data_IF_099410791679
#
_entry.id   IF_099410791679
#
_cell.length_a   1.000
_cell.length_b   1.000
_cell.length_c   1.000
_cell.angle_alpha   90.00
_cell.angle_beta   90.00
_cell.angle_gamma   90.00
#
_symmetry.space_group_name_H-M   'P 1'
#
loop_
_entity.id
_entity.type
_entity.pdbx_description
1 polymer ?
#
# COMPACT_ATOMS: atom_id res chain seq x y z
N UNK A 1 27.27 6.82 -4.15
CA UNK A 1 25.92 7.52 -4.06
C UNK A 1 25.35 7.41 -5.21
N UNK A 2 24.30 6.28 -4.20
CA UNK A 2 23.12 6.57 -5.72
C UNK A 2 22.11 7.56 -5.22
N UNK A 3 21.76 7.99 -6.33
CA UNK A 3 21.00 9.58 -6.56
C UNK A 3 19.34 9.17 -6.45
N UNK A 4 18.81 8.26 -5.75
CA UNK A 4 17.35 8.08 -5.64
C UNK A 4 16.06 8.82 -5.81
N UNK A 5 14.97 8.76 -6.32
CA UNK A 5 14.07 9.81 -6.59
C UNK A 5 13.37 9.75 -5.20
N UNK A 6 12.43 10.87 -4.70
CA UNK A 6 11.76 11.12 -3.56
C UNK A 6 10.54 10.03 -3.80
N UNK A 7 10.48 9.56 -5.54
CA UNK A 7 9.17 8.42 -5.40
C UNK A 7 9.63 7.08 -4.94
N UNK A 8 11.03 6.87 -4.59
CA UNK A 8 11.39 5.14 -4.17
C UNK A 8 11.48 5.41 -2.49
N UNK A 9 10.58 6.28 -2.03
CA UNK A 9 10.73 6.06 -0.65
C UNK A 9 9.57 5.41 -0.12
N UNK A 10 9.77 5.13 1.13
CA UNK A 10 8.81 3.97 1.87
C UNK A 10 7.81 5.24 2.39
N UNK A 11 7.93 6.14 3.12
CA UNK A 11 7.13 6.95 3.49
C UNK A 11 6.66 8.55 2.52
N UNK A 12 5.50 8.48 2.42
CA UNK A 12 4.95 9.54 2.15
C UNK A 12 4.21 10.34 2.76
N UNK A 13 3.91 12.01 2.18
CA UNK A 13 2.64 12.50 3.54
C UNK A 13 1.22 12.24 2.53
N UNK A 14 0.29 11.81 2.97
CA UNK A 14 -0.94 11.66 2.65
C UNK A 14 -1.99 12.85 2.34
N UNK A 15 -1.93 13.41 1.86
CA UNK A 15 -3.08 14.10 1.43
C UNK A 15 -4.17 14.75 2.00
N UNK A 16 -4.86 15.19 2.64
CA UNK A 16 -6.23 15.94 3.91
C UNK A 16 -7.27 15.62 2.63
N UNK A 17 -7.25 15.57 1.14
CA UNK A 17 -8.40 16.11 -0.15
C UNK A 17 -8.56 14.25 -0.71
N UNK A 18 -7.78 13.46 -0.22
CA UNK A 18 -7.49 11.75 -0.80
C UNK A 18 -8.54 11.54 0.58
N UNK A 19 -8.96 11.67 1.93
CA UNK A 19 -9.40 10.90 2.53
C UNK A 19 -10.61 10.79 2.24
N UNK A 20 -11.04 9.85 3.29
CA UNK A 20 -12.93 9.91 3.10
C UNK A 20 -13.58 9.52 2.76
N UNK A 21 -12.55 8.05 1.34
CA UNK A 21 -13.32 7.87 0.05
C UNK A 21 -12.99 9.32 -1.01
N UNK A 22 -12.40 10.34 -0.69
CA UNK A 22 -11.82 11.46 -1.66
C UNK A 22 -12.93 11.95 -1.41
N UNK A 23 -13.72 12.32 -0.30
CA UNK A 23 -14.58 13.21 0.44
C UNK A 23 -13.74 14.59 0.91
N UNK A 24 -12.40 14.11 1.26
CA UNK A 24 -11.59 14.87 2.25
C UNK A 24 -11.90 15.23 3.61
N UNK A 25 -11.07 16.31 4.11
CA UNK A 25 -11.38 17.03 5.23
C UNK A 25 -11.69 18.06 5.54
N UNK A 26 -12.61 18.09 6.44
CA UNK A 26 -12.92 19.69 6.50
C UNK A 26 -11.88 20.61 7.42
N UNK A 27 -11.51 21.71 7.04
CA UNK A 27 -10.44 22.18 7.55
C UNK A 27 -11.06 23.25 8.86
N UNK A 28 -10.40 23.37 9.71
CA UNK A 28 -11.04 23.75 11.17
C UNK A 28 -10.29 23.78 12.33
N UNK A 29 -11.12 24.15 13.69
CA UNK A 29 -10.73 23.54 15.00
C UNK A 29 -11.09 22.67 15.45
N UNK A 30 -10.38 21.69 16.61
CA UNK A 30 -10.50 21.07 17.29
C UNK A 30 -10.33 21.25 18.87
N UNK A 31 -11.09 20.83 19.74
CA UNK A 31 -10.64 20.91 21.15
C UNK A 31 -10.26 19.20 21.66
N UNK A 32 -9.65 18.98 22.16
CA UNK A 32 -9.04 17.91 22.79
C UNK A 32 -8.82 18.41 24.57
N UNK A 33 -9.59 17.32 25.04
CA UNK A 33 -8.94 17.33 26.59
C UNK A 33 -8.49 16.07 27.18
N UNK A 34 -7.43 16.01 27.54
CA UNK A 34 -5.99 15.13 28.18
C UNK A 34 -7.08 14.48 29.51
N UNK A 35 -5.92 13.16 30.23
CA UNK A 35 -6.59 12.82 30.87
C UNK A 35 -6.81 13.36 32.24
N UNK A 36 -5.81 14.51 32.24
CA UNK A 36 -5.53 15.11 33.53
C UNK A 36 -6.78 16.40 33.74
N UNK A 37 -7.84 16.31 32.50
CA UNK A 37 -8.88 17.90 32.70
C UNK A 37 -7.77 18.95 31.69
N UNK A 38 -6.69 18.95 31.32
CA UNK A 38 -6.85 20.04 30.18
C UNK A 38 -6.99 20.34 28.99
N UNK A 39 -7.11 21.29 28.61
CA UNK A 39 -7.67 21.57 27.19
C UNK A 39 -7.26 22.50 26.57
N UNK A 40 -6.86 21.76 25.14
CA UNK A 40 -6.34 22.75 23.62
C UNK A 40 -7.12 22.71 22.95
N UNK A 41 -7.02 23.69 22.61
CA UNK A 41 -7.92 24.15 21.17
C UNK A 41 -6.78 24.30 20.08
N UNK A 42 -6.68 22.86 19.33
CA UNK A 42 -5.64 23.00 17.82
C UNK A 42 -6.61 23.42 16.67
N UNK A 43 -5.63 24.10 16.02
CA UNK A 43 -6.05 24.91 14.77
C UNK A 43 -5.31 24.57 13.02
N UNK A 44 -6.16 23.37 12.90
CA UNK A 44 -6.00 22.64 11.39
C UNK A 44 -6.31 23.07 10.59
N UNK A 45 -6.62 24.77 10.40
CA UNK A 45 -7.25 25.53 9.21
C UNK A 45 -6.14 25.45 8.35
N UNK A 46 -5.06 26.00 8.44
CA UNK A 46 -3.44 25.33 7.37
C UNK A 46 -3.03 23.72 6.99
N UNK A 47 -3.99 22.70 7.38
CA UNK A 47 -3.06 21.79 7.36
C UNK A 47 -3.47 21.09 6.19
N UNK A 48 -2.25 20.64 5.14
CA UNK A 48 -2.95 20.16 3.75
C UNK A 48 -2.65 18.54 3.99
N UNK A 49 -1.69 18.43 4.76
CA UNK A 49 -1.23 16.81 4.81
C UNK A 49 -1.70 16.06 6.21
N UNK A 50 -1.67 14.70 6.62
CA UNK A 50 -2.14 13.82 7.52
C UNK A 50 -0.66 14.39 8.68
N UNK A 51 0.49 14.08 8.03
CA UNK A 51 1.71 14.91 9.13
C UNK A 51 1.75 16.26 9.21
N UNK A 52 0.80 16.99 8.19
CA UNK A 52 0.90 18.64 9.05
C UNK A 52 -0.44 18.48 10.49
N UNK A 53 -1.17 17.75 10.58
CA UNK A 53 -2.37 17.38 11.40
C UNK A 53 -1.33 16.79 12.37
N UNK A 54 -0.48 15.57 12.52
CA UNK A 54 -0.04 14.96 13.65
C UNK A 54 0.93 15.74 13.95
N UNK A 55 1.60 17.09 13.49
CA UNK A 55 2.64 17.61 13.84
C UNK A 55 1.77 18.96 14.56
N UNK A 56 0.91 19.43 14.62
CA UNK A 56 0.00 20.30 14.99
C UNK A 56 -0.68 19.84 16.00
N UNK A 57 -1.30 18.73 16.32
CA UNK A 57 -1.59 17.82 17.62
C UNK A 57 -0.53 18.00 18.45
N UNK A 58 0.28 17.53 17.92
CA UNK A 58 2.08 16.71 19.26
C UNK A 58 2.27 18.35 19.58
N UNK A 59 2.66 19.52 18.64
CA UNK A 59 2.54 20.58 19.46
C UNK A 59 1.99 21.31 19.93
N UNK A 60 0.57 20.82 20.18
CA UNK A 60 -0.53 21.65 21.07
C UNK A 60 0.21 21.94 22.38
N UNK A 61 0.36 23.18 22.66
CA UNK A 61 0.94 23.41 24.41
C UNK A 61 -0.80 23.23 25.23
N UNK A 62 -0.31 22.90 26.20
CA UNK A 62 -1.26 23.02 27.23
C UNK A 62 -2.29 21.69 27.85
N UNK A 63 -1.68 20.51 26.77
CA UNK A 63 -2.20 18.94 26.88
C UNK A 63 -0.71 18.52 26.80
N UNK A 64 -1.08 17.10 27.66
CA UNK A 64 0.04 15.98 27.43
C UNK A 64 -0.28 14.60 26.05
N UNK A 65 -0.13 15.22 24.67
CA UNK A 65 -1.01 14.12 23.69
C UNK A 65 0.57 13.75 22.65
N UNK A 66 0.54 12.64 22.46
CA UNK A 66 0.73 12.35 21.45
C UNK A 66 -0.33 11.87 20.13
N UNK A 67 -0.32 12.14 19.13
CA UNK A 67 -1.03 11.86 17.89
C UNK A 67 0.36 11.21 16.87
N UNK A 68 -0.53 9.65 16.39
CA UNK A 68 0.28 8.93 15.31
C UNK A 68 -0.76 8.22 14.30
N UNK A 69 -0.04 7.80 13.33
CA UNK A 69 -0.78 7.19 12.57
C UNK A 69 -0.92 5.56 13.29
N UNK A 70 -2.26 4.80 12.78
CA UNK A 70 -2.44 3.41 13.68
C UNK A 70 -3.04 3.18 12.16
N UNK A 71 -2.50 2.35 10.93
CA UNK A 71 -2.81 1.67 10.01
C UNK A 71 -3.60 2.93 9.18
N UNK A 72 -4.97 2.91 8.91
CA UNK A 72 -6.06 3.87 8.16
C UNK A 72 -6.78 5.01 9.31
N UNK A 73 -6.17 5.04 10.33
CA UNK A 73 -6.45 5.39 11.69
C UNK A 73 -5.81 6.74 11.61
N UNK A 74 -6.36 8.17 12.60
CA UNK A 74 -5.14 8.20 13.28
C UNK A 74 -5.69 7.83 14.83
N UNK A 75 -4.66 7.84 15.77
CA UNK A 75 -4.49 7.59 17.38
C UNK A 75 -3.71 8.73 18.06
N UNK A 76 -4.60 9.10 18.97
CA UNK A 76 -3.86 9.68 20.41
C UNK A 76 -3.81 8.98 21.53
N UNK A 77 -2.52 9.06 21.55
CA UNK A 77 -2.09 8.60 23.49
C UNK A 77 -1.87 9.74 24.45
N UNK A 78 -2.15 9.51 25.38
CA UNK A 78 -2.38 10.37 26.42
C UNK A 78 -1.26 10.06 27.21
N UNK A 79 0.11 11.21 27.75
CA UNK A 79 0.87 10.90 28.36
C UNK A 79 0.72 11.89 29.98
N UNK A 80 -0.72 12.18 29.97
CA UNK A 80 -0.37 13.34 31.40
C UNK A 80 -0.86 12.40 32.37
N UNK A 81 -0.58 11.31 32.53
CA UNK A 81 -1.27 10.30 33.63
C UNK A 81 -2.37 10.67 34.78
N UNK A 82 -3.55 11.33 34.18
CA UNK A 82 -4.31 11.42 35.07
C UNK A 82 -5.36 10.49 34.21
N UNK A 83 -6.80 10.21 35.21
CA UNK A 83 -7.63 9.15 35.26
C UNK A 83 -9.07 9.87 34.82
N UNK A 84 -9.12 11.02 33.94
CA UNK A 84 -10.10 11.70 33.39
C UNK A 84 -10.51 10.67 32.16
N UNK A 85 -11.39 11.12 31.22
CA UNK A 85 -11.50 11.06 29.83
C UNK A 85 -10.46 11.49 28.71
N UNK A 86 -9.96 11.03 28.22
CA UNK A 86 -9.72 11.51 27.13
C UNK A 86 -10.65 12.35 25.85
N UNK A 87 -10.71 13.41 25.27
CA UNK A 87 -12.21 13.47 24.03
C UNK A 87 -11.36 14.24 23.05
N UNK A 88 -11.69 14.08 21.96
CA UNK A 88 -11.43 14.99 20.77
C UNK A 88 -13.42 15.49 20.75
N UNK A 89 -13.08 17.23 19.97
CA UNK A 89 -14.59 17.57 19.89
C UNK A 89 -14.58 18.51 18.51
N UNK A 90 -15.14 18.58 18.05
CA UNK A 90 -15.14 19.76 16.97
C UNK A 90 -15.54 21.24 17.48
N UNK A 91 -14.63 22.49 16.85
CA UNK A 91 -15.41 23.60 17.45
C UNK A 91 -15.43 24.13 16.49
N UNK A 92 -16.93 24.90 16.35
CA UNK A 92 -17.73 25.89 15.57
C UNK A 92 -18.10 24.92 15.07
N UNK A 93 -18.40 25.53 13.57
CA UNK A 93 -19.46 24.63 12.56
C UNK A 93 -18.60 23.63 11.22
N UNK A 94 -17.36 23.58 11.81
CA UNK A 94 -16.65 22.63 11.13
C UNK A 94 -16.81 21.37 11.79
N UNK A 95 -16.84 19.97 10.62
CA UNK A 95 -16.84 18.75 11.29
C UNK A 95 -15.66 17.74 11.00
N UNK A 96 -14.63 19.24 11.90
CA UNK A 96 -13.25 18.69 11.48
C UNK A 96 -12.30 17.37 12.26
N UNK A 97 -12.91 17.47 13.75
CA UNK A 97 -12.48 16.26 14.51
C UNK A 97 -13.51 14.92 13.64
N UNK A 98 -14.77 15.11 12.90
CA UNK A 98 -15.26 14.27 12.64
C UNK A 98 -14.40 13.26 11.60
N UNK A 99 -14.14 14.18 10.36
CA UNK A 99 -13.54 13.81 9.29
C UNK A 99 -12.26 14.01 9.35
N UNK A 100 -11.84 13.70 10.87
CA UNK A 100 -10.57 13.28 11.06
C UNK A 100 -10.98 11.74 11.77
N UNK A 101 -11.99 11.09 11.80
CA UNK A 101 -12.35 10.00 12.85
C UNK A 101 -12.25 10.19 14.14
N UNK A 102 -11.41 11.37 14.65
CA UNK A 102 -11.20 11.57 16.06
C UNK A 102 -12.18 11.95 16.88
N UNK A 103 -13.66 12.42 16.39
CA UNK A 103 -14.42 13.37 17.12
C UNK A 103 -15.07 12.19 18.11
N UNK A 104 -14.47 11.59 19.00
CA UNK A 104 -14.97 10.70 19.80
C UNK A 104 -14.52 10.87 21.34
N UNK A 105 -14.45 10.02 22.74
CA UNK A 105 -14.34 10.27 24.55
C UNK A 105 -13.96 8.95 24.04
N UNK A 106 -12.92 8.92 25.25
CA UNK A 106 -12.89 7.29 25.98
C UNK A 106 -12.21 7.38 27.26
N UNK A 107 -12.81 6.95 28.49
CA UNK A 107 -13.06 7.19 30.20
C UNK A 107 -12.07 5.89 30.41
N UNK A 108 -11.38 5.36 30.20
CA UNK A 108 -10.63 4.21 30.43
C UNK A 108 -9.17 3.87 30.12
N UNK A 109 -8.66 2.54 30.19
CA UNK A 109 -7.43 1.77 29.37
C UNK A 109 -8.15 1.18 28.67
N UNK A 110 -7.19 1.71 27.03
CA UNK A 110 -5.73 1.96 27.11
C UNK A 110 -5.61 3.37 27.43
N UNK A 111 -4.65 4.07 27.89
CA UNK A 111 -4.13 5.36 27.16
C UNK A 111 -4.65 6.13 25.71
N UNK A 112 -4.96 5.14 24.91
CA UNK A 112 -4.99 5.65 23.44
C UNK A 112 -6.43 6.02 23.07
N UNK A 113 -6.88 7.00 22.60
CA UNK A 113 -7.89 7.42 21.68
C UNK A 113 -7.61 6.44 20.26
N UNK A 114 -8.41 5.77 19.26
CA UNK A 114 -8.05 5.67 18.31
C UNK A 114 -9.19 5.51 17.34
N UNK A 115 -9.04 6.85 16.64
CA UNK A 115 -10.17 7.26 15.64
C UNK A 115 -10.51 6.31 14.55
N UNK A 116 -11.73 6.52 14.25
CA UNK A 116 -12.63 5.79 12.96
C UNK A 116 -11.54 5.74 11.76
N UNK A 117 -12.09 4.80 10.57
CA UNK A 117 -10.97 4.25 9.47
C UNK A 117 -11.40 6.02 9.05
N UNK A 118 -10.24 6.33 8.46
CA UNK A 118 -10.24 7.60 7.18
C UNK A 118 -10.00 7.39 5.90
N UNK A 119 -8.81 6.61 5.90
CA UNK A 119 -8.43 5.99 4.35
C UNK A 119 -8.78 4.80 3.96
N UNK A 120 -9.75 4.87 3.03
CA UNK A 120 -10.48 3.95 2.33
C UNK A 120 -11.07 4.11 0.76
N UNK A 121 -11.39 3.06 0.48
CA UNK A 121 -11.67 3.53 -1.01
C UNK A 121 -13.14 3.53 -1.16
N UNK A 122 -13.88 3.97 -2.17
CA UNK A 122 -15.55 4.41 -2.70
C UNK A 122 -15.45 3.91 -4.05
N UNK A 123 -16.39 3.91 -4.57
CA UNK A 123 -16.99 3.56 -6.01
C UNK A 123 -16.61 5.18 -6.28
N UNK A 124 -16.13 6.20 -6.32
CA UNK A 124 -15.54 7.59 -6.92
C UNK A 124 -14.18 7.72 -6.79
N UNK A 125 -13.43 6.58 -6.31
CA UNK A 125 -11.90 5.98 -6.38
C UNK A 125 -11.66 6.39 -7.88
N UNK A 126 -10.70 7.18 -8.62
CA UNK A 126 -9.26 6.62 -9.23
C UNK A 126 -9.31 5.73 -9.71
N UNK A 127 -8.53 5.07 -10.63
CA UNK A 127 -8.24 4.23 -10.91
C UNK A 127 -6.46 4.58 -10.92
N UNK A 128 -5.92 5.43 -11.14
CA UNK A 128 -4.95 5.82 -11.01
C UNK A 128 -4.37 5.89 -9.94
N UNK A 129 -4.97 6.68 -8.92
CA UNK A 129 -4.58 6.73 -7.44
C UNK A 129 -3.94 5.18 -7.08
N UNK A 130 -4.65 4.00 -7.54
CA UNK A 130 -4.46 2.78 -6.95
C UNK A 130 -3.18 2.36 -7.00
N UNK A 131 -2.56 1.62 -6.03
CA UNK A 131 -1.29 1.00 -6.18
C UNK A 131 -0.39 1.81 -5.90
N UNK A 132 -0.12 2.97 -5.11
CA UNK A 132 1.07 3.55 -4.23
C UNK A 132 1.12 4.48 -5.82
N UNK A 133 -0.20 4.71 -6.79
CA UNK A 133 -0.33 6.18 -7.72
C UNK A 133 0.56 4.99 -9.04
N UNK A 134 0.75 3.64 -9.07
CA UNK A 134 0.97 2.96 -9.81
C UNK A 134 -0.41 2.75 -11.15
N UNK A 135 -0.64 3.18 -10.62
CA UNK A 135 -2.74 3.03 -11.17
C UNK A 135 -2.76 1.34 -11.35
N UNK A 136 -3.74 1.25 -12.26
CA UNK A 136 -4.68 0.26 -12.77
C UNK A 136 -4.66 -0.11 -14.25
N UNK A 137 -3.31 -0.69 -15.39
CA UNK A 137 -3.37 -1.01 -16.37
C UNK A 137 -4.88 -1.52 -17.08
N UNK A 138 -5.62 -0.12 -17.93
CA UNK A 138 -6.99 -0.07 -18.72
C UNK A 138 -6.44 0.11 -20.24
N UNK A 139 -5.29 0.05 -20.18
CA UNK A 139 -4.66 0.41 -21.85
C UNK A 139 -4.92 -1.23 -22.57
N UNK A 140 -5.79 -1.75 -23.14
CA UNK A 140 -5.82 -2.76 -23.93
C UNK A 140 -7.10 -3.68 -24.02
N UNK A 141 -7.24 -4.36 -24.72
CA UNK A 141 -8.83 -5.64 -25.18
C UNK A 141 -9.28 -6.10 -24.11
N UNK A 142 -8.90 -7.46 -23.80
CA UNK A 142 -9.68 -7.98 -22.80
C UNK A 142 -8.55 -7.99 -21.91
N UNK A 143 -8.73 -7.40 -20.46
CA UNK A 143 -8.37 -6.79 -19.56
C UNK A 143 -8.27 -7.72 -17.92
N UNK A 144 -9.06 -8.41 -17.88
CA UNK A 144 -9.64 -9.23 -17.12
C UNK A 144 -10.43 -10.65 -17.83
N UNK A 145 -9.87 -11.88 -17.52
CA UNK A 145 -10.69 -13.29 -17.91
C UNK A 145 -10.95 -13.96 -16.71
N UNK A 146 -12.53 -14.46 -16.51
CA UNK A 146 -12.91 -15.21 -15.78
C UNK A 146 -12.92 -16.68 -16.30
N UNK A 147 -12.50 -17.61 -15.62
CA UNK A 147 -13.03 -19.04 -15.85
C UNK A 147 -12.90 -20.09 -14.72
N UNK A 148 -14.21 -20.87 -14.80
CA UNK A 148 -13.88 -22.07 -13.92
C UNK A 148 -13.60 -23.76 -14.43
N UNK A 149 -13.11 -23.74 -15.53
CA UNK A 149 -13.28 -24.54 -16.36
C UNK A 149 -13.85 -24.79 -17.42
N UNK A 150 -15.18 -24.59 -16.91
CA UNK A 150 -16.96 -24.78 -17.81
C UNK A 150 -17.29 -24.06 -18.17
N UNK A 151 -17.07 -22.72 -17.35
CA UNK A 151 -17.67 -21.15 -18.11
C UNK A 151 -16.51 -20.17 -17.74
N UNK A 152 -16.69 -19.23 -19.14
CA UNK A 152 -15.33 -18.42 -19.11
C UNK A 152 -16.12 -17.10 -19.58
N UNK A 153 -15.66 -15.96 -18.92
CA UNK A 153 -15.70 -14.75 -19.63
C UNK A 153 -14.82 -13.45 -19.39
N UNK A 154 -14.75 -12.54 -20.05
CA UNK A 154 -13.52 -11.78 -20.33
C UNK A 154 -14.46 -10.49 -20.24
N UNK A 155 -13.89 -9.20 -19.58
CA UNK A 155 -14.19 -7.73 -19.25
C UNK A 155 -12.69 -6.91 -20.17
N UNK A 156 -13.63 -5.78 -20.35
CA UNK A 156 -12.53 -4.80 -20.79
C UNK A 156 -12.99 -3.64 -20.32
N UNK A 157 -11.78 -2.55 -19.93
CA UNK A 157 -11.46 -1.76 -18.75
C UNK A 157 -11.80 -0.69 -19.58
N UNK A 158 -10.68 -0.67 -20.62
CA UNK A 158 -10.57 0.52 -21.90
C UNK A 158 -11.52 1.74 -20.83
N UNK A 159 -13.06 1.95 -21.48
CA UNK A 159 -13.22 3.03 -20.69
C UNK A 159 -13.84 3.40 -18.72
N UNK A 160 -13.31 2.93 -18.25
CA UNK A 160 -13.13 2.72 -17.13
C UNK A 160 -12.03 4.37 -15.98
N UNK A 161 -12.26 4.62 -15.34
CA UNK A 161 -11.78 5.55 -14.29
C UNK A 161 -11.71 5.28 -13.32
N UNK A 162 -12.69 4.72 -12.72
CA UNK A 162 -13.30 4.86 -11.09
C UNK A 162 -12.82 3.04 -10.66
N UNK A 163 -13.01 2.79 -9.65
CA UNK A 163 -13.54 1.57 -8.87
C UNK A 163 -14.81 1.51 -9.59
N UNK A 164 -15.89 2.38 -8.86
CA UNK A 164 -17.36 2.23 -9.41
C UNK A 164 -17.40 1.28 -11.11
N UNK A 165 -16.91 2.01 -11.81
CA UNK A 165 -17.33 1.75 -13.45
C UNK A 165 -16.46 0.49 -13.37
N UNK A 166 -15.13 0.01 -12.85
CA UNK A 166 -14.75 -1.55 -12.71
C UNK A 166 -15.23 -2.54 -12.07
N UNK A 167 -16.59 -2.44 -10.82
CA UNK A 167 -17.10 -3.04 -10.26
C UNK A 167 -18.61 -3.00 -10.81
N UNK A 168 -18.98 -2.05 -11.67
CA UNK A 168 -20.22 -2.42 -13.12
C UNK A 168 -19.95 -3.28 -13.92
N UNK A 169 -18.59 -2.73 -14.76
CA UNK A 169 -18.07 -3.52 -15.42
C UNK A 169 -18.10 -5.10 -15.22
N UNK A 170 -17.32 -5.58 -14.39
CA UNK A 170 -17.28 -6.96 -14.21
C UNK A 170 -18.71 -7.23 -13.90
N UNK A 171 -19.58 -6.88 -13.17
CA UNK A 171 -20.89 -7.11 -12.72
C UNK A 171 -21.60 -7.48 -13.71
N UNK A 172 -21.77 -6.26 -15.25
CA UNK A 172 -22.22 -6.24 -15.81
C UNK A 172 -22.17 -6.93 -17.05
N UNK A 173 -20.52 -7.46 -17.23
CA UNK A 173 -19.91 -8.34 -18.15
C UNK A 173 -20.51 -9.67 -18.93
N UNK A 174 -20.83 -9.04 -20.20
CA UNK A 174 -21.02 -10.10 -21.17
C UNK A 174 -20.63 -12.08 -20.83
N UNK A 175 -21.29 -12.88 -20.42
CA UNK A 175 -21.62 -13.90 -19.83
C UNK A 175 -21.15 -14.12 -18.67
N UNK A 176 -21.14 -12.80 -17.84
CA UNK A 176 -21.01 -13.05 -16.27
C UNK A 176 -22.32 -13.49 -15.53
N UNK A 177 -22.80 -14.67 -16.05
CA UNK A 177 -24.31 -16.11 -15.99
C UNK A 177 -24.08 -17.29 -15.35
N UNK A 178 -24.63 -17.08 -13.97
CA UNK A 178 -24.46 -18.90 -13.44
C UNK A 178 -25.66 -19.43 -13.65
N UNK A 179 -26.00 -19.48 -15.17
CA UNK A 179 -27.08 -20.12 -15.53
C UNK A 179 -28.29 -20.91 -15.27
N UNK A 180 -28.12 -19.91 -14.04
CA UNK A 180 -29.64 -20.45 -12.76
C UNK A 180 -30.47 -18.60 -12.85
N UNK A 181 -30.17 -17.55 -13.80
CA UNK A 181 -30.26 -16.63 -14.02
C UNK A 181 -30.00 -15.70 -12.75
N UNK A 182 -29.16 -15.62 -12.54
CA UNK A 182 -28.14 -14.92 -11.55
C UNK A 182 -26.75 -14.43 -12.06
N UNK A 183 -25.57 -13.85 -11.53
CA UNK A 183 -24.50 -13.57 -11.47
C UNK A 183 -23.55 -14.31 -11.50
N UNK A 184 -22.56 -15.08 -12.57
CA UNK A 184 -21.57 -16.19 -12.03
C UNK A 184 -20.64 -15.72 -10.69
N UNK A 185 -19.86 -14.36 -10.91
CA UNK A 185 -19.24 -13.41 -10.01
C UNK A 185 -20.02 -11.80 -9.48
N UNK A 186 -19.99 -11.48 -8.37
CA UNK A 186 -20.03 -10.21 -8.46
C UNK A 186 -19.19 -9.90 -7.31
N UNK A 187 -18.80 -8.77 -7.88
CA UNK A 187 -17.39 -7.38 -7.89
C UNK A 187 -18.00 -6.34 -6.53
N UNK A 188 -17.42 -6.33 -5.37
CA UNK A 188 -17.78 -5.43 -4.56
C UNK A 188 -16.44 -4.74 -3.94
N UNK A 189 -16.58 -3.51 -3.13
CA UNK A 189 -15.57 -3.29 -2.20
C UNK A 189 -15.32 -4.58 -1.13
N UNK A 190 -14.29 -4.54 -0.82
CA UNK A 190 -13.88 -5.30 0.45
C UNK A 190 -14.54 -4.57 1.93
N UNK A 191 -14.97 -5.63 3.08
CA UNK A 191 -15.39 -5.07 4.17
C UNK A 191 -14.85 -3.58 4.77
N UNK A 192 -13.17 -3.79 4.57
CA UNK A 192 -12.60 -2.56 5.63
C UNK A 192 -12.18 -1.68 4.12
N UNK A 193 -13.06 -1.76 2.93
CA UNK A 193 -12.52 -0.78 1.80
C UNK A 193 -11.00 -0.27 1.33
N UNK A 194 -10.50 -1.66 1.29
CA UNK A 194 -9.11 -1.04 0.94
C UNK A 194 -9.02 -2.08 -0.31
N UNK A 195 -9.95 -2.80 -0.70
CA UNK A 195 -9.33 -3.53 -1.74
C UNK A 195 -10.91 -3.72 -2.28
N UNK A 196 -11.18 -4.76 -3.02
CA UNK A 196 -11.84 -5.82 -3.73
C UNK A 196 -12.52 -6.99 -3.59
N UNK A 197 -13.56 -7.12 -3.08
CA UNK A 197 -14.13 -8.69 -2.87
C UNK A 197 -14.73 -9.74 -4.54
N UNK A 198 -14.75 -10.59 -4.74
CA UNK A 198 -15.38 -11.25 -5.86
C UNK A 198 -16.58 -12.44 -5.01
N UNK A 199 -17.54 -12.28 -4.85
CA UNK A 199 -17.98 -13.64 -4.45
C UNK A 199 -18.69 -13.96 -5.63
N UNK A 200 -18.75 -15.34 -5.36
CA UNK A 200 -18.60 -16.24 -6.66
C UNK A 200 -19.80 -17.54 -6.35
N UNK A 201 -20.41 -17.73 -7.27
CA UNK A 201 -22.02 -18.54 -7.23
C UNK A 201 -21.47 -20.36 -7.87
N UNK A 202 -20.41 -20.81 -8.49
CA UNK A 202 -19.88 -21.35 -8.72
C UNK A 202 -19.24 -22.27 -7.75
N UNK A 203 -19.27 -23.85 -7.91
CA UNK A 203 -18.92 -25.13 -7.36
C UNK A 203 -17.69 -25.18 -7.72
N UNK A 204 -17.05 -25.17 -9.36
CA UNK A 204 -15.44 -25.55 -9.67
C UNK A 204 -14.54 -24.24 -9.59
N UNK A 205 -13.52 -24.60 -9.00
CA UNK A 205 -12.58 -23.53 -8.79
C UNK A 205 -12.45 -22.60 -9.87
N UNK A 206 -12.45 -21.32 -9.03
CA UNK A 206 -12.07 -19.71 -10.35
C UNK A 206 -10.83 -19.73 -10.31
N UNK A 207 -10.36 -19.23 -11.78
CA UNK A 207 -9.46 -18.47 -12.01
C UNK A 207 -9.46 -17.24 -13.02
N UNK A 208 -8.82 -16.37 -12.46
CA UNK A 208 -9.12 -14.76 -12.56
C UNK A 208 -7.46 -14.38 -12.80
N UNK A 209 -7.41 -13.67 -14.30
CA UNK A 209 -6.46 -13.34 -14.77
C UNK A 209 -6.13 -12.42 -15.44
N UNK A 210 -5.09 -11.97 -15.73
CA UNK A 210 -5.18 -10.53 -16.41
C UNK A 210 -4.11 -9.48 -15.91
N UNK A 211 -3.48 -8.38 -16.50
CA UNK A 211 -2.59 -7.74 -15.87
C UNK A 211 -3.25 -6.46 -15.04
N UNK A 212 -4.31 -6.12 -15.48
CA UNK A 212 -5.94 -5.26 -14.68
C UNK A 212 -5.62 -5.75 -13.63
N UNK A 213 -5.95 -7.80 -13.56
CA UNK A 213 -6.54 -8.48 -12.34
C UNK A 213 -5.59 -8.40 -11.18
N UNK A 214 -4.55 -8.57 -11.71
CA UNK A 214 -3.40 -8.00 -10.71
C UNK A 214 -2.98 -7.28 -10.58
N UNK A 215 -3.33 -5.82 -10.81
CA UNK A 215 -3.29 -4.75 -10.54
C UNK A 215 -4.46 -4.21 -9.07
N UNK A 216 -5.52 -5.03 -9.63
CA UNK A 216 -6.77 -4.89 -8.45
C UNK A 216 -6.79 -6.21 -7.62
N UNK A 217 -5.60 -6.35 -7.21
CA UNK A 217 -5.30 -7.29 -6.64
C UNK A 217 -6.03 -8.95 -6.75
N UNK A 218 -6.97 -9.09 -7.92
CA UNK A 218 -8.18 -10.13 -8.10
C UNK A 218 -7.87 -11.09 -8.54
N UNK A 219 -6.38 -11.40 -9.20
CA UNK A 219 -5.41 -12.62 -10.29
C UNK A 219 -5.82 -13.59 -9.17
N UNK A 220 -5.96 -14.81 -9.52
CA UNK A 220 -6.15 -16.15 -8.49
C UNK A 220 -6.16 -16.87 -9.76
N UNK A 221 -5.40 -18.10 -9.20
CA UNK A 221 -5.26 -19.21 -10.04
C UNK A 221 -6.20 -20.97 -9.46
N UNK A 222 -7.40 -20.85 -9.65
CA UNK A 222 -8.46 -21.88 -9.02
C UNK A 222 -8.69 -21.85 -7.83
N UNK A 223 -9.40 -20.99 -7.00
CA UNK A 223 -9.80 -20.76 -5.60
C UNK A 223 -11.44 -21.43 -6.04
N UNK A 224 -11.37 -21.96 -5.11
CA UNK A 224 -13.15 -22.45 -4.58
C UNK A 224 -13.84 -21.38 -3.93
N UNK A 225 -14.91 -21.01 -4.12
CA UNK A 225 -15.33 -19.69 -3.11
C UNK A 225 -14.71 -18.45 -3.61
N UNK A 226 -15.11 -17.44 -2.47
CA UNK A 226 -14.93 -15.97 -2.70
C UNK A 226 -13.55 -15.71 -2.81
N UNK A 227 -13.27 -14.60 -3.48
CA UNK A 227 -11.95 -14.33 -3.94
C UNK A 227 -11.97 -12.73 -2.80
N UNK A 228 -11.46 -12.90 -1.82
CA UNK A 228 -10.73 -11.84 -1.40
C UNK A 228 -9.55 -10.78 -2.20
N UNK A 229 -9.64 -9.72 -2.72
CA UNK A 229 -8.58 -8.90 -3.27
C UNK A 229 -7.08 -8.49 -2.68
N UNK A 230 -6.20 -7.95 -2.69
CA UNK A 230 -5.24 -7.60 -2.35
C UNK A 230 -6.24 -5.98 -1.88
N UNK A 231 -4.94 -5.75 -1.04
CA UNK A 231 -5.02 -4.01 -0.76
C UNK A 231 -4.57 -3.30 -1.63
N UNK A 232 -5.18 -2.27 -2.34
CA UNK A 232 -4.89 -1.41 -3.04
C UNK A 232 -5.06 -0.07 -3.04
N UNK A 233 -5.33 0.38 -2.03
CA UNK A 233 -4.73 1.65 -1.06
C UNK A 233 -3.79 1.57 -0.37
N UNK A 234 -2.55 2.38 -0.33
CA UNK A 234 -1.67 2.55 0.91
C UNK A 234 -1.96 2.49 2.19
N UNK A 235 -1.86 2.44 3.24
CA UNK A 235 -1.88 3.34 4.20
C UNK A 235 -1.37 4.51 4.79
N UNK A 236 -2.03 5.34 5.50
CA UNK A 236 -1.62 6.35 5.90
C UNK A 236 0.23 6.65 5.76
N UNK A 237 0.82 7.57 5.44
CA UNK A 237 1.85 7.38 5.17
C UNK A 237 3.13 6.60 5.24
N UNK A 238 2.63 5.51 4.19
CA UNK A 238 3.41 4.20 4.12
C UNK A 238 2.68 4.03 2.59
N UNK A 239 3.68 3.22 2.16
CA UNK A 239 3.48 2.11 0.78
C UNK A 239 3.55 0.26 0.80
N UNK A 240 2.36 0.47 -0.14
CA UNK A 240 1.79 -1.00 0.30
C UNK A 240 3.10 -1.78 -0.28
N UNK A 241 2.71 -3.21 1.01
CA UNK A 241 4.15 -4.05 0.75
C UNK A 241 3.86 -4.56 -0.64
N UNK A 242 3.00 -4.86 -1.36
CA UNK A 242 3.02 -5.87 -2.90
C UNK A 242 3.46 -4.78 -3.98
N UNK A 243 4.29 -3.50 -3.52
CA UNK A 243 4.80 -2.85 -4.19
C UNK A 243 6.15 -2.78 -4.00
N UNK A 244 6.46 -3.46 -2.87
CA UNK A 244 8.45 -3.41 -2.82
C UNK A 244 8.61 -4.94 -3.83
N UNK A 245 10.51 -5.23 -4.29
CA UNK A 245 10.60 -6.27 -4.99
C UNK A 245 10.54 -5.23 -6.35
N UNK A 246 10.56 -4.63 -6.98
CA UNK A 246 9.80 -4.29 -8.43
C UNK A 246 8.08 -4.09 -8.58
N UNK A 247 8.12 -4.64 -7.73
CA UNK A 247 6.29 -4.64 -7.80
C UNK A 247 5.89 -6.18 -7.65
N UNK A 248 6.68 -7.10 -7.37
CA UNK A 248 6.48 -8.72 -7.04
C UNK A 248 5.90 -8.71 -5.73
N UNK A 249 5.58 -7.39 -4.98
CA UNK A 249 5.51 -7.75 -3.23
C UNK A 249 6.38 -8.72 -2.52
N UNK A 250 6.48 -8.89 -1.29
CA UNK A 250 6.91 -9.33 -0.41
C UNK A 250 6.16 -10.76 0.31
N UNK A 251 6.70 -12.12 -0.14
CA UNK A 251 6.13 -12.87 1.11
C UNK A 251 6.49 -12.53 2.41
N UNK A 252 5.61 -12.69 3.00
CA UNK A 252 5.54 -12.34 4.72
C UNK A 252 5.45 -13.63 5.46
N UNK A 253 6.14 -13.83 6.49
CA UNK A 253 5.31 -14.46 7.36
C UNK A 253 6.05 -14.38 8.66
N UNK A 254 6.74 -15.81 9.35
CA UNK A 254 6.61 -15.41 10.83
C UNK A 254 8.53 -15.64 10.74
N UNK A 255 9.10 -15.12 11.88
CA UNK A 255 10.35 -14.92 12.14
C UNK A 255 10.81 -14.68 13.18
N UNK A 256 12.23 -14.49 13.96
CA UNK A 256 12.37 -14.42 15.30
C UNK A 256 13.35 -13.50 15.28
N UNK A 257 14.42 -12.24 15.89
CA UNK A 257 15.05 -11.81 16.33
C UNK A 257 15.81 -11.90 17.74
N UNK A 258 17.03 -12.34 17.54
CA UNK A 258 18.17 -12.38 18.81
C UNK A 258 18.61 -11.28 19.17
N UNK A 259 18.58 -10.45 20.05
CA UNK A 259 19.70 -9.27 20.41
C UNK A 259 20.83 -9.60 20.76
N UNK A 260 22.08 -8.84 21.19
CA UNK A 260 23.07 -8.68 21.70
C UNK A 260 23.19 -9.15 22.30
N UNK A 261 22.18 -8.46 23.86
CA UNK A 261 22.43 -9.61 25.39
C UNK A 261 21.82 -10.67 25.27
N UNK A 262 21.73 -11.76 24.33
CA UNK A 262 20.97 -13.01 24.03
C UNK A 262 19.55 -12.80 24.47
N UNK A 263 18.77 -11.74 24.31
CA UNK A 263 17.10 -11.81 24.65
C UNK A 263 16.39 -12.08 23.28
N UNK A 264 15.66 -13.06 23.07
CA UNK A 264 15.10 -13.30 21.71
C UNK A 264 13.46 -12.47 21.81
N UNK A 265 13.17 -12.09 20.63
CA UNK A 265 11.60 -11.63 20.18
C UNK A 265 11.35 -12.80 19.33
N UNK A 266 10.55 -14.08 19.76
CA UNK A 266 10.02 -14.86 18.89
C UNK A 266 8.65 -15.03 18.20
N UNK A 267 8.78 -15.46 17.15
CA UNK A 267 7.55 -15.55 16.51
C UNK A 267 6.50 -14.34 15.99
N UNK A 268 7.28 -13.34 16.06
CA UNK A 268 6.82 -11.72 14.86
C UNK A 268 6.55 -12.49 13.83
N UNK A 269 4.98 -12.11 13.27
CA UNK A 269 4.35 -13.11 12.15
C UNK A 269 3.93 -11.42 11.52
N UNK A 270 4.29 -11.32 10.45
CA UNK A 270 4.02 -10.33 9.18
C UNK A 270 3.24 -10.71 8.57
N UNK A 271 2.52 -11.83 8.36
CA UNK A 271 2.09 -12.41 7.66
C UNK A 271 -0.02 -11.42 6.95
N UNK A 272 0.21 -11.05 7.93
CA UNK A 272 -1.04 -9.80 7.97
C UNK A 272 -0.76 -8.71 7.65
N UNK A 273 0.46 -8.15 7.20
CA UNK A 273 0.87 -6.66 6.82
C UNK A 273 0.76 -6.20 5.48
N UNK A 274 0.04 -5.91 5.17
CA UNK A 274 -0.32 -5.04 4.13
C UNK A 274 0.69 -4.10 3.53
N UNK A 275 1.10 -3.51 4.01
CA UNK A 275 1.92 -1.89 4.10
C UNK A 275 3.08 -2.24 4.96
N UNK A 276 4.14 -1.16 4.60
CA UNK A 276 5.53 -1.26 5.42
C UNK A 276 5.35 -0.41 6.67
N UNK A 277 4.09 0.39 7.21
CA UNK A 277 4.30 1.02 8.42
C UNK A 277 3.42 -0.08 9.27
N UNK A 278 2.61 -1.18 8.83
CA UNK A 278 2.32 -2.45 9.50
C UNK A 278 3.27 -3.31 9.56
N UNK A 279 4.50 -3.33 8.81
CA UNK A 279 5.70 -4.70 8.87
C UNK A 279 6.70 -3.74 10.00
N UNK A 280 6.97 -2.56 10.08
CA UNK A 280 7.46 -1.60 11.34
C UNK A 280 6.62 -2.11 12.73
N UNK A 281 5.06 -1.45 12.73
CA UNK A 281 4.46 -1.72 14.02
C UNK A 281 4.26 -3.08 14.32
N UNK A 282 4.32 -4.27 13.77
CA UNK A 282 4.40 -5.80 13.94
C UNK A 282 5.71 -6.29 14.71
N UNK A 283 6.64 -5.59 13.98
CA UNK A 283 7.87 -6.07 14.63
C UNK A 283 8.07 -5.27 15.91
N UNK A 284 7.89 -3.42 16.07
CA UNK A 284 7.99 -3.15 16.82
C UNK A 284 7.15 -3.69 18.39
N UNK A 285 6.35 -3.54 18.34
CA UNK A 285 4.89 -4.28 18.85
C UNK A 285 4.70 -5.94 18.83
N UNK A 286 5.63 -6.25 18.65
CA UNK A 286 5.50 -7.97 18.90
C UNK A 286 6.04 -8.53 20.14
N UNK A 287 5.36 -9.49 21.15
CA UNK A 287 5.63 -9.49 22.01
C UNK A 287 6.81 -9.78 22.30
N UNK A 288 7.09 -9.64 23.73
CA UNK A 288 8.63 -9.56 24.19
C UNK A 288 9.62 -8.81 23.57
N UNK A 289 8.89 -7.98 22.45
CA UNK A 289 10.23 -6.82 22.09
C UNK A 289 10.71 -5.95 23.21
N UNK A 290 9.53 -5.40 23.80
CA UNK A 290 9.28 -4.12 24.68
C UNK A 290 10.36 -3.14 24.31
N UNK A 291 10.55 -2.69 23.49
CA UNK A 291 11.80 -1.48 22.77
C UNK A 291 13.10 -2.29 22.50
N UNK A 292 13.43 -3.43 23.01
CA UNK A 292 15.18 -4.10 23.01
C UNK A 292 15.22 -3.79 21.60
N UNK A 293 14.27 -3.98 20.26
CA UNK A 293 14.62 -4.22 19.11
C UNK A 293 14.03 -2.89 18.10
N UNK A 294 14.08 -2.19 17.53
CA UNK A 294 13.20 -0.90 17.23
C UNK A 294 13.66 -0.76 15.41
N UNK A 295 12.52 -1.48 14.84
CA UNK A 295 12.62 -0.99 13.59
C UNK A 295 12.13 0.41 12.99
N UNK A 296 12.78 0.80 11.94
CA UNK A 296 12.66 2.02 11.45
C UNK A 296 12.53 1.72 10.27
N UNK A 297 12.27 3.21 9.01
CA UNK A 297 12.90 3.10 8.07
C UNK A 297 14.46 3.22 8.15
N UNK A 298 15.28 3.16 7.54
CA UNK A 298 16.71 3.43 6.76
C UNK A 298 17.04 4.59 6.84
N UNK A 299 17.91 6.04 6.84
CA UNK A 299 18.37 7.09 6.57
C UNK A 299 17.67 7.42 5.25
N UNK A 300 17.82 6.60 3.87
CA UNK A 300 17.76 7.19 2.84
C UNK A 300 16.16 7.03 2.97
N UNK A 301 15.08 6.20 3.38
CA UNK A 301 13.41 5.99 3.67
C UNK A 301 13.11 4.86 2.46
N UNK A 302 14.16 4.20 2.29
CA UNK A 302 14.10 3.47 1.00
C UNK A 302 13.87 2.03 1.35
N UNK A 303 14.38 1.33 2.97
CA UNK A 303 14.44 0.11 3.63
C UNK A 303 14.32 0.42 4.94
N UNK A 304 13.99 -0.74 5.32
CA UNK A 304 14.10 -1.10 6.92
C UNK A 304 15.28 -1.38 7.55
N UNK A 305 15.86 -0.68 9.24
CA UNK A 305 16.99 -0.38 9.74
C UNK A 305 16.39 -0.94 11.26
N UNK A 306 16.51 -2.13 11.67
CA UNK A 306 16.48 -2.91 13.12
C UNK A 306 17.33 -2.22 13.57
N UNK A 307 17.09 -1.64 14.92
CA UNK A 307 18.37 -1.11 15.98
C UNK A 307 17.97 -1.85 17.25
N UNK A 308 19.03 -2.29 18.04
CA UNK A 308 19.44 -3.46 19.20
C UNK A 308 19.72 -2.58 20.22
N UNK A 309 18.65 -1.81 21.39
CA UNK A 309 18.91 -1.06 22.24
C UNK A 309 19.38 -2.06 23.27
N UNK A 310 19.51 -2.74 23.77
CA UNK A 310 19.86 -3.92 24.94
C UNK A 310 21.18 -3.55 25.23
N UNK A 311 22.49 -3.55 24.55
CA UNK A 311 23.58 -3.01 24.73
C UNK A 311 24.65 -4.33 25.04
N UNK A 312 24.16 -5.20 24.91
CA UNK A 312 24.74 -6.58 24.57
C UNK A 312 25.85 -6.43 24.10
N UNK A 313 27.08 -7.79 24.21
CA UNK A 313 28.33 -8.10 23.17
C UNK A 313 27.85 -9.20 22.26
N UNK A 314 27.32 -9.61 22.07
CA UNK A 314 26.81 -10.65 21.14
C UNK A 314 26.31 -10.20 19.98
N UNK A 315 25.77 -11.03 19.14
CA UNK A 315 25.33 -10.57 17.53
C UNK A 315 24.12 -10.23 17.44
N UNK A 316 23.25 -9.26 16.77
CA UNK A 316 22.03 -9.24 16.32
C UNK A 316 21.98 -10.28 15.21
N UNK A 317 20.96 -10.92 15.58
CA UNK A 317 20.68 -12.11 14.21
C UNK A 317 19.24 -12.46 14.26
N UNK A 318 18.39 -12.46 13.03
CA UNK A 318 17.50 -13.08 12.84
C UNK A 318 17.52 -14.40 12.24
N UNK A 319 15.99 -15.49 12.78
CA UNK A 319 16.08 -16.91 12.24
C UNK A 319 14.27 -16.87 11.55
N UNK A 320 14.43 -17.68 10.12
CA UNK A 320 13.20 -17.49 9.72
C UNK A 320 13.26 -16.95 8.31
N UNK A 321 12.73 -17.89 8.08
CA UNK A 321 11.87 -16.99 6.28
C UNK A 321 11.03 -16.02 6.28
N UNK A 322 10.08 -15.43 6.98
CA UNK A 322 9.42 -14.80 6.96
C UNK A 322 9.35 -12.95 6.83
N UNK A 323 11.25 -12.62 6.89
CA UNK A 323 11.41 -11.84 5.95
C UNK A 323 12.33 -11.59 5.39
N UNK A 324 12.82 -12.79 4.58
CA UNK A 324 13.71 -12.71 3.39
C UNK A 324 13.20 -11.82 2.39
N UNK A 325 12.25 -12.08 1.75
CA UNK A 325 11.62 -10.86 0.93
C UNK A 325 11.86 -9.46 1.03
N UNK A 326 11.81 -9.05 2.55
CA UNK A 326 12.41 -7.51 2.97
C UNK A 326 13.84 -7.63 3.49
N UNK A 327 15.23 -8.40 2.65
CA UNK A 327 16.12 -8.62 3.40
C UNK A 327 16.95 -8.50 4.32
N UNK A 328 15.64 -8.99 5.67
CA UNK A 328 16.43 -8.87 6.54
C UNK A 328 16.23 -10.04 7.37
N UNK A 329 16.48 -11.48 6.20
CA UNK A 329 16.58 -12.46 7.15
C UNK A 329 17.15 -13.52 6.38
N UNK A 330 18.07 -13.02 5.64
CA UNK A 330 19.15 -14.00 5.07
C UNK A 330 20.49 -14.72 5.68
N UNK A 331 19.89 -15.31 7.17
CA UNK A 331 20.37 -15.77 8.07
C UNK A 331 21.92 -15.04 8.58
N UNK A 332 21.65 -13.84 8.02
CA UNK A 332 22.78 -12.85 8.82
C UNK A 332 22.77 -12.73 9.97
N UNK A 333 23.81 -12.72 10.84
CA UNK A 333 24.36 -12.57 12.57
C UNK A 333 25.48 -11.53 12.64
N UNK A 334 24.60 -10.32 12.53
CA UNK A 334 26.01 -9.07 12.69
C UNK A 334 26.27 -8.64 13.90
N UNK A 335 27.92 -8.30 14.06
CA UNK A 335 28.46 -8.18 15.68
C UNK A 335 28.26 -6.09 15.64
N UNK A 336 27.08 -5.53 15.11
CA UNK A 336 26.51 -4.63 15.03
C UNK A 336 25.19 -4.54 15.55
N UNK A 337 25.01 -3.14 17.01
CA UNK A 337 23.62 -2.97 17.16
C UNK A 337 22.43 -2.46 15.69
N UNK A 338 22.93 -2.94 14.96
CA UNK A 338 22.14 -2.19 13.48
C UNK A 338 22.48 -3.18 12.49
N UNK A 339 21.00 -3.69 11.88
CA UNK A 339 20.78 -4.72 10.60
C UNK A 339 20.04 -4.11 9.96
N UNK A 340 20.09 -3.81 8.42
CA UNK A 340 19.31 -3.35 7.58
C UNK A 340 19.05 -3.76 6.08
N UNK A 341 17.93 -3.35 6.14
CA UNK A 341 17.33 -4.53 4.70
C UNK A 341 18.32 -4.17 3.18
N UNK A 342 19.06 -3.25 3.40
CA UNK A 342 19.14 -2.17 1.85
C UNK A 342 17.91 -1.45 1.18
N UNK A 343 18.30 -1.48 0.02
CA UNK A 343 16.51 -0.97 -0.86
C UNK A 343 15.93 -2.22 -1.33
N UNK A 344 14.37 -1.48 -0.76
CA UNK A 344 13.42 -2.74 -0.72
C UNK A 344 13.19 -2.48 -2.12
N UNK A 345 13.69 -1.39 -3.68
CA UNK A 345 12.98 -1.43 -4.65
C UNK A 345 11.49 -1.40 -4.88
N UNK A 346 10.98 -0.45 -4.07
CA UNK A 346 9.66 0.21 -4.37
C UNK A 346 9.35 0.39 -6.01
N UNK A 347 8.07 -0.86 -6.46
CA UNK A 347 8.16 0.09 -7.68
C UNK A 347 7.23 1.61 -7.81
N UNK A 348 8.18 2.39 -8.24
CA UNK A 348 7.28 3.58 -8.42
C UNK A 348 7.05 4.22 -10.39
N UNK A 349 7.48 2.95 -11.57
CA UNK A 349 7.33 2.81 -12.78
C UNK A 349 6.81 1.53 -12.79
N UNK A 350 5.68 1.65 -13.37
CA UNK A 350 4.90 0.74 -14.05
C UNK A 350 4.40 0.55 -15.25
N UNK A 351 3.92 -0.67 -15.79
CA UNK A 351 3.13 -0.46 -17.30
C UNK A 351 2.05 0.12 -17.55
N UNK A 352 1.42 0.81 -16.73
CA UNK A 352 0.20 1.92 -16.67
C UNK A 352 1.28 3.42 -16.29
N UNK A 353 2.80 3.06 -16.33
CA UNK A 353 3.13 4.62 -16.22
C UNK A 353 3.29 5.21 -18.00
N UNK A 354 2.37 6.69 -17.86
CA UNK A 354 2.70 7.89 -18.66
C UNK A 354 4.07 7.94 -19.35
N UNK A 355 4.66 7.74 -20.57
CA UNK A 355 5.73 7.85 -20.82
C UNK A 355 5.96 9.11 -21.11
N UNK A 356 5.18 10.16 -21.15
CA UNK A 356 5.09 11.73 -20.73
C UNK A 356 5.92 12.17 -19.75
N UNK A 357 5.17 11.38 -18.28
CA UNK A 357 5.40 11.58 -16.74
C UNK A 357 7.13 10.99 -16.76
N UNK A 358 7.55 10.29 -17.64
CA UNK A 358 9.83 10.48 -17.49
C UNK A 358 10.31 11.47 -17.70
N UNK A 359 11.62 11.10 -17.01
CA UNK A 359 12.43 12.48 -17.23
C UNK A 359 11.95 13.39 -16.29
N UNK A 360 10.88 13.14 -15.30
CA UNK A 360 10.63 14.10 -14.79
C UNK A 360 9.39 15.22 -15.27
N UNK A 361 8.60 14.34 -16.09
CA UNK A 361 7.28 15.03 -16.76
C UNK A 361 8.48 15.38 -18.03
N UNK A 362 9.30 15.50 -18.30
CA UNK A 362 10.20 16.55 -19.76
C UNK A 362 9.68 14.98 -20.99
N UNK A 363 8.99 13.54 -20.31
CA UNK A 363 9.02 12.61 -21.30
C UNK A 363 10.05 11.96 -21.78
N UNK A 364 10.12 11.50 -23.09
CA UNK A 364 10.67 10.64 -23.78
C UNK A 364 10.97 11.17 -25.18
N UNK A 365 12.37 11.50 -26.00
CA UNK A 365 11.93 11.49 -27.26
C UNK A 365 11.54 10.85 -28.18
N UNK A 366 10.36 11.19 -28.66
CA UNK A 366 9.57 9.83 -29.62
C UNK A 366 10.17 9.86 -31.01
N UNK A 367 10.31 8.44 -31.47
CA UNK A 367 10.63 8.02 -32.82
C UNK A 367 10.88 7.04 -33.56
N UNK A 368 11.68 6.27 -33.98
CA UNK A 368 11.85 4.97 -34.43
C UNK A 368 12.97 4.67 -34.43
N UNK A 369 13.45 3.62 -33.43
CA UNK A 369 14.97 2.95 -33.29
C UNK A 369 14.99 1.94 -33.66
N UNK A 370 16.25 0.66 -33.71
CA UNK A 370 16.43 0.09 -34.10
C UNK A 370 17.15 -0.81 -32.80
N UNK A 371 17.14 -2.15 -32.49
CA UNK A 371 17.07 -2.98 -31.28
C UNK A 371 17.91 -4.02 -32.13
N UNK A 372 19.20 -4.18 -32.37
CA UNK A 372 20.11 -5.62 -32.54
C UNK A 372 19.94 -6.73 -31.46
N UNK A 373 19.36 -7.85 -31.79
CA UNK A 373 19.62 -8.92 -30.65
C UNK A 373 21.14 -9.13 -30.94
N UNK A 374 21.80 -10.59 -29.80
CA UNK A 374 23.10 -10.87 -29.52
C UNK A 374 23.26 -11.47 -30.69
N UNK A 375 21.79 -12.25 -31.93
CA UNK A 375 21.87 -13.29 -32.71
C UNK A 375 22.51 -12.21 -34.26
N UNK A 376 22.03 -10.92 -34.00
CA UNK A 376 22.34 -9.69 -35.22
C UNK A 376 21.08 -9.64 -35.65
N UNK A 377 19.82 -10.13 -35.20
CA UNK A 377 18.78 -10.03 -35.83
C UNK A 377 17.77 -8.25 -35.24
N UNK A 378 17.43 -7.81 -36.52
CA UNK A 378 17.38 -6.35 -36.25
C UNK A 378 15.56 -6.07 -36.34
N UNK A 379 15.16 -5.63 -35.26
CA UNK A 379 14.14 -5.17 -34.98
C UNK A 379 13.49 -3.42 -34.27
N UNK A 380 13.04 -3.37 -36.04
CA UNK A 380 12.48 -1.79 -36.05
C UNK A 380 11.44 -1.26 -34.83
N UNK A 381 11.45 -0.72 -33.61
CA UNK A 381 10.51 -0.26 -33.06
C UNK A 381 10.03 1.43 -32.99
N UNK A 382 8.91 1.47 -33.56
CA UNK A 382 8.19 2.82 -33.64
C UNK A 382 7.28 3.20 -32.50
N UNK A 383 7.76 4.19 -31.64
CA UNK A 383 7.33 4.71 -30.83
C UNK A 383 6.92 6.83 -31.27
N UNK A 384 6.50 6.95 -32.24
CA UNK A 384 6.45 8.07 -32.88
C UNK A 384 4.97 7.99 -33.26
N UNK A 385 4.21 6.72 -33.27
CA UNK A 385 2.58 6.62 -32.72
C UNK A 385 1.86 6.77 -31.71
N UNK A 386 0.64 7.65 -32.29
CA UNK A 386 -0.28 8.20 -30.86
C UNK A 386 -0.78 7.02 -30.23
N UNK A 387 -0.87 5.78 -30.65
CA UNK A 387 -0.60 4.77 -30.15
C UNK A 387 -0.20 3.96 -28.62
N UNK A 388 1.27 4.75 -28.74
CA UNK A 388 1.79 4.46 -27.54
C UNK A 388 2.23 5.70 -26.57
N UNK A 389 1.35 5.11 -25.65
CA UNK A 389 1.25 6.69 -24.19
C UNK A 389 1.58 5.81 -22.85
N UNK A 390 1.54 4.82 -22.57
CA UNK A 390 2.14 3.95 -21.12
C UNK A 390 3.46 3.10 -21.52
N UNK A 391 3.94 2.82 -20.67
CA UNK A 391 5.49 1.59 -21.06
C UNK A 391 4.84 0.69 -21.13
N UNK A 392 3.67 0.23 -20.14
CA UNK A 392 3.01 -0.99 -21.10
C UNK A 392 2.87 -1.12 -22.78
N UNK A 393 1.88 -0.14 -23.39
CA UNK A 393 1.58 0.48 -24.60
C UNK A 393 3.67 0.05 -25.31
N UNK A 394 4.05 0.47 -24.83
CA UNK A 394 5.62 0.19 -25.40
C UNK A 394 6.30 -0.75 -25.29
N UNK A 395 5.98 -1.59 -24.28
CA UNK A 395 6.28 -2.84 -23.94
C UNK A 395 5.42 -4.11 -24.92
N UNK A 396 4.14 -3.58 -25.44
CA UNK A 396 3.59 -4.40 -26.28
C UNK A 396 3.66 -4.70 -27.70
N UNK A 397 3.78 -2.88 -27.79
CA UNK A 397 4.30 -1.92 -29.34
C UNK A 397 5.60 -2.84 -29.47
N UNK A 398 6.58 -3.51 -28.59
CA UNK A 398 7.91 -3.96 -28.86
C UNK A 398 7.97 -5.34 -29.30
N UNK A 399 7.09 -6.29 -28.53
CA UNK A 399 6.66 -7.90 -28.70
C UNK A 399 5.74 -8.06 -29.70
N UNK A 400 4.89 -7.21 -30.43
CA UNK A 400 4.51 -7.51 -31.57
C UNK A 400 4.92 -7.28 -32.91
N UNK A 401 6.11 -6.36 -33.38
CA UNK A 401 7.07 -5.86 -33.70
C UNK A 401 8.42 -6.70 -33.84
N UNK A 402 8.36 -7.11 -32.71
CA UNK A 402 10.01 -8.15 -32.38
C UNK A 402 9.56 -9.55 -32.31
N UNK A 403 9.18 -10.05 -33.42
CA UNK A 403 8.58 -12.15 -33.39
C UNK A 403 9.84 -13.07 -33.34
N UNK A 404 10.52 -12.80 -32.54
CA UNK A 404 11.76 -13.11 -32.05
C UNK A 404 13.16 -13.09 -30.77
N UNK A 405 12.46 -12.42 -30.40
CA UNK A 405 13.48 -12.14 -29.22
C UNK A 405 12.19 -11.59 -28.08
N UNK A 406 11.78 -12.33 -27.12
CA UNK A 406 11.33 -12.77 -25.87
C UNK A 406 12.45 -11.90 -25.26
N UNK A 407 11.90 -10.34 -24.21
CA UNK A 407 12.23 -9.70 -23.43
C UNK A 407 12.57 -10.97 -22.37
N UNK A 408 13.81 -11.28 -21.46
CA UNK A 408 13.96 -12.13 -20.89
C UNK A 408 13.46 -11.99 -19.43
N UNK A 409 12.63 -12.80 -19.52
CA UNK A 409 11.75 -12.31 -17.92
C UNK A 409 12.98 -11.84 -16.91
N UNK A 410 13.36 -10.75 -16.32
CA UNK A 410 14.29 -10.17 -15.58
C UNK A 410 14.06 -11.17 -13.94
N UNK A 411 12.91 -12.34 -13.62
CA UNK A 411 12.00 -13.04 -12.63
C UNK A 411 13.55 -13.82 -12.47
N UNK A 412 14.67 -13.87 -12.54
CA UNK A 412 16.04 -14.12 -12.21
C UNK A 412 17.09 -13.56 -11.78
N UNK A 413 16.93 -12.85 -10.77
CA UNK A 413 17.84 -13.36 -9.36
C UNK A 413 17.99 -12.07 -7.98
#
# INVERSE_FOLDING_TARGET
MSVEPASARLDRDTSLTALNGGSGVSRGKIRITDRSGSVATVDLSKAVTVNDVLETINNAGGISIVASVDGDRLKLTDQSGGAGTLKVENIGSTATATSLGLATDTDGDPLTLTGSVINSLSTSTLLSGLNDGNGVDSTGGVDISFSNGTQAFSVALNSTRTLGEVIDTINNGLGNDDGLGGKLVTASLNADNTGLTITYNGVDPLTITGNSARDLGLAVAGVVGNVEGSRLLSGLNTKLVSNLNGGDGAALGTFSITARDGTNVNNIDLSGAESVSEVLSLINNAAGNNGKVVATLNQAGNGIQLTDTTGGSGNLSIAGNGAEDLGLADGTSVAASTLGSGNLQLRYISEGTRIDSLNGGAGITRGIFRITDSRGINATVDVSSTGVVTIGDFASQHQQQGSGSQCPDQRQR
#
